data_IF_475906379612
#
_entry.id   IF_475906379612
#
_cell.length_a   1.000
_cell.length_b   1.000
_cell.length_c   1.000
_cell.angle_alpha   90.00
_cell.angle_beta   90.00
_cell.angle_gamma   90.00
#
_symmetry.space_group_name_H-M   'P 1'
#
loop_
_entity.id
_entity.type
_entity.pdbx_description
1 polymer ?
#
# COMPACT_ATOMS: atom_id res chain seq x y z
N UNK A 1 -6.14 8.10 -25.57
CA UNK A 1 -7.07 7.32 -24.89
C UNK A 1 -5.77 7.07 -24.06
N UNK A 2 -5.80 6.93 -22.39
CA UNK A 2 -4.63 6.89 -21.47
C UNK A 2 -5.31 5.58 -20.61
N UNK A 3 -4.72 4.69 -20.10
CA UNK A 3 -5.23 3.43 -19.04
C UNK A 3 -4.45 3.51 -17.80
N UNK A 4 -4.79 3.04 -16.28
CA UNK A 4 -4.00 2.81 -15.49
C UNK A 4 -4.77 1.66 -14.50
N UNK A 5 -3.52 1.09 -13.64
CA UNK A 5 -3.99 0.13 -13.18
C UNK A 5 -4.17 -0.06 -11.72
N UNK A 6 -5.08 0.14 -11.11
CA UNK A 6 -5.36 0.29 -9.33
C UNK A 6 -6.02 -0.93 -8.95
N UNK A 7 -6.62 -0.54 -7.77
CA UNK A 7 -7.29 -1.87 -7.00
C UNK A 7 -8.80 -1.72 -7.26
N UNK A 8 -9.89 -2.26 -6.74
CA UNK A 8 -11.04 -2.42 -6.52
C UNK A 8 -11.39 -2.31 -5.08
N UNK A 9 -11.42 -1.59 -4.61
CA UNK A 9 -12.11 -1.68 -2.79
C UNK A 9 -11.06 -1.75 -1.77
N UNK A 10 -10.77 -2.27 -1.41
CA UNK A 10 -9.90 -2.81 -0.24
C UNK A 10 -9.53 -4.62 -0.03
N UNK A 11 -8.10 -4.45 0.38
CA UNK A 11 -7.72 -5.45 0.44
C UNK A 11 -6.77 -5.67 1.64
N UNK A 12 -6.33 -7.18 2.62
CA UNK A 12 -5.90 -7.49 3.78
C UNK A 12 -5.43 -8.71 3.35
N UNK A 13 -4.07 -8.66 4.17
CA UNK A 13 -3.19 -10.17 3.69
C UNK A 13 -2.23 -9.93 5.46
N UNK A 14 -1.99 -10.90 6.14
CA UNK A 14 -1.08 -10.87 6.82
C UNK A 14 -0.13 -11.99 6.72
N UNK A 15 1.20 -11.52 7.15
CA UNK A 15 2.25 -12.32 7.34
C UNK A 15 2.80 -12.74 8.81
N UNK A 16 3.97 -13.51 8.74
CA UNK A 16 4.38 -13.61 10.22
C UNK A 16 5.84 -14.15 10.03
N UNK A 17 6.62 -13.15 10.28
CA UNK A 17 7.95 -13.29 10.62
C UNK A 17 9.12 -13.16 11.55
N UNK A 18 9.39 -14.65 12.52
CA UNK A 18 10.23 -14.17 13.39
C UNK A 18 9.32 -13.83 14.71
N UNK A 19 8.04 -14.16 14.71
CA UNK A 19 7.05 -13.67 15.91
C UNK A 19 6.46 -12.65 15.59
N UNK A 20 7.06 -11.40 14.17
CA UNK A 20 6.07 -10.07 14.41
C UNK A 20 4.84 -10.45 13.33
N UNK A 21 3.66 -10.03 13.71
CA UNK A 21 2.61 -10.11 12.77
C UNK A 21 2.93 -8.09 11.88
N UNK A 22 2.79 -9.14 10.30
CA UNK A 22 2.99 -8.12 9.57
C UNK A 22 1.51 -7.52 8.74
N UNK A 23 0.44 -6.49 8.98
CA UNK A 23 -0.47 -7.01 8.04
C UNK A 23 -0.97 -5.80 7.21
N UNK A 24 -0.83 -6.19 6.18
CA UNK A 24 -0.94 -5.01 4.93
C UNK A 24 -2.24 -4.65 4.31
N UNK A 25 -2.53 -3.81 4.76
CA UNK A 25 -4.24 -3.10 4.34
C UNK A 25 -3.93 -1.67 3.15
N UNK A 26 -4.28 -2.39 2.13
CA UNK A 26 -4.63 -1.32 0.73
C UNK A 26 -6.03 -0.92 0.81
N UNK A 27 -6.24 -0.14 0.01
CA UNK A 27 -7.11 0.62 -0.45
C UNK A 27 -7.09 1.31 -1.68
N UNK A 28 -8.17 1.50 -2.39
CA UNK A 28 -8.13 2.36 -3.57
C UNK A 28 -8.80 3.82 -3.30
N UNK A 29 -7.67 4.63 -3.47
CA UNK A 29 -7.85 5.87 -3.08
C UNK A 29 -7.51 7.23 -3.99
N UNK A 30 -7.98 8.24 -4.55
CA UNK A 30 -7.83 9.06 -5.34
C UNK A 30 -7.20 10.56 -5.01
N UNK A 31 -7.35 10.88 -3.67
CA UNK A 31 -6.63 12.01 -3.23
C UNK A 31 -5.73 11.64 -1.92
N UNK A 32 -5.20 13.00 -1.50
CA UNK A 32 -4.03 12.36 -0.53
C UNK A 32 -5.06 12.53 0.87
N UNK A 33 -6.27 12.89 0.85
CA UNK A 33 -7.14 13.80 2.14
C UNK A 33 -7.55 11.85 2.22
N UNK A 34 -7.80 11.17 1.14
CA UNK A 34 -8.25 9.70 1.31
C UNK A 34 -7.17 8.96 1.89
N UNK A 35 -6.35 8.73 1.49
CA UNK A 35 -4.86 8.25 1.78
C UNK A 35 -4.87 8.12 3.20
N UNK A 36 -4.32 9.52 3.67
CA UNK A 36 -4.32 10.24 5.29
C UNK A 36 -5.61 9.56 6.13
N UNK A 37 -6.79 9.56 5.65
CA UNK A 37 -7.95 9.12 6.38
C UNK A 37 -7.99 7.37 6.51
N UNK A 38 -7.54 6.48 5.81
CA UNK A 38 -7.40 5.80 5.79
C UNK A 38 -6.75 4.66 6.52
N UNK A 39 -5.48 5.43 6.29
CA UNK A 39 -4.23 5.43 7.57
C UNK A 39 -4.68 5.64 8.82
N UNK A 40 -5.26 6.96 9.32
CA UNK A 40 -5.80 7.07 10.94
C UNK A 40 -6.92 6.07 11.07
N UNK A 41 -7.71 5.25 10.31
CA UNK A 41 -8.48 4.24 10.18
C UNK A 41 -7.67 3.03 11.01
N UNK A 42 -6.89 2.77 9.97
CA UNK A 42 -5.84 1.62 10.35
C UNK A 42 -5.17 1.68 11.77
N UNK A 43 -5.02 3.20 12.10
CA UNK A 43 -4.35 3.41 13.58
C UNK A 43 -5.20 3.24 14.39
N UNK A 44 -6.46 3.77 14.51
CA UNK A 44 -6.95 3.36 14.99
C UNK A 44 -7.55 2.13 15.65
N UNK A 45 -7.82 1.65 14.64
CA UNK A 45 -8.15 -0.15 14.74
C UNK A 45 -7.17 -0.87 15.51
N UNK A 46 -5.80 -0.35 15.21
CA UNK A 46 -4.13 -1.40 15.69
C UNK A 46 -3.26 -0.71 16.84
N UNK A 47 -4.01 0.40 17.90
CA UNK A 47 -3.53 1.06 18.47
C UNK A 47 -2.39 0.42 19.50
N UNK A 48 -2.54 -0.96 19.51
CA UNK A 48 -0.95 -1.29 20.31
C UNK A 48 0.00 -1.84 19.29
N UNK A 49 -0.11 -1.64 17.75
CA UNK A 49 1.04 -1.93 16.64
C UNK A 49 2.11 -0.77 17.24
N UNK A 50 2.83 -1.36 17.00
CA UNK A 50 4.46 -0.39 17.11
C UNK A 50 4.54 0.52 15.96
N UNK A 51 4.35 -0.24 14.68
CA UNK A 51 4.52 0.80 13.75
C UNK A 51 2.77 0.69 12.51
N UNK A 52 3.06 1.23 12.11
CA UNK A 52 1.58 1.64 10.94
C UNK A 52 2.45 2.45 10.15
N UNK A 53 3.39 1.31 8.78
CA UNK A 53 4.01 2.08 8.06
C UNK A 53 3.28 2.13 6.71
N UNK A 54 3.56 3.25 6.10
CA UNK A 54 2.62 3.28 4.46
C UNK A 54 2.96 3.47 3.68
N UNK A 55 2.69 3.48 2.07
CA UNK A 55 2.93 4.43 0.74
C UNK A 55 2.01 4.56 0.54
N UNK A 56 1.59 5.47 -0.43
CA UNK A 56 0.50 5.34 -1.57
C UNK A 56 1.02 6.17 -2.54
N UNK A 57 0.60 5.91 -3.91
CA UNK A 57 0.31 6.69 -5.02
C UNK A 57 -0.51 7.16 -5.22
N UNK A 58 -0.62 8.52 -5.69
CA UNK A 58 -1.76 9.16 -6.37
C UNK A 58 -1.29 9.65 -8.18
N UNK A 59 -1.91 9.35 -8.54
CA UNK A 59 -2.45 9.67 -10.53
C UNK A 59 -1.81 11.27 -10.32
N UNK A 60 -3.24 11.68 -9.55
CA UNK A 60 -3.56 13.27 -10.08
C UNK A 60 -2.78 13.47 -8.30
N UNK A 61 -1.87 14.82 -8.10
CA UNK A 61 -1.36 15.35 -6.81
C UNK A 61 -2.07 16.76 -7.07
N UNK A 62 -3.17 16.95 -6.84
CA UNK A 62 -4.49 17.90 -6.90
C UNK A 62 -4.02 19.14 -7.72
N UNK A 63 -4.74 19.98 -8.09
CA UNK A 63 -4.62 21.00 -8.90
C UNK A 63 -4.14 20.78 -10.00
N UNK A 64 -3.83 20.28 -10.88
CA UNK A 64 -3.24 19.61 -12.24
C UNK A 64 -2.18 19.53 -11.97
N UNK A 65 -1.49 19.17 -10.57
CA UNK A 65 0.26 18.70 -11.06
C UNK A 65 -0.20 17.13 -11.24
N UNK A 66 1.24 17.06 -11.25
CA UNK A 66 1.34 15.30 -11.67
C UNK A 66 1.05 14.56 -10.66
N UNK A 67 1.53 13.25 -10.37
CA UNK A 67 1.07 12.40 -9.47
C UNK A 67 2.18 12.57 -8.27
N UNK A 68 1.72 12.16 -7.18
CA UNK A 68 1.82 12.37 -5.61
C UNK A 68 2.48 10.61 -5.34
N UNK A 69 3.83 10.73 -4.47
CA UNK A 69 4.23 9.49 -4.31
C UNK A 69 4.64 9.78 -2.77
N UNK A 70 4.12 9.28 -1.75
CA UNK A 70 4.51 9.08 -0.55
C UNK A 70 5.10 7.89 0.63
N UNK A 71 5.70 7.58 1.69
CA UNK A 71 5.97 6.63 2.40
C UNK A 71 6.55 7.06 3.55
N UNK A 72 5.89 6.34 4.53
CA UNK A 72 6.66 6.95 6.15
C UNK A 72 7.29 5.09 6.46
N UNK A 73 8.64 5.03 7.28
CA UNK A 73 8.76 4.53 8.01
C UNK A 73 8.13 4.08 9.58
N UNK A 74 7.68 5.09 9.61
CA UNK A 74 6.93 5.16 10.70
C UNK A 74 7.04 4.62 12.17
N UNK A 75 8.60 4.84 12.46
CA UNK A 75 9.24 4.28 13.45
C UNK A 75 10.50 3.25 13.30
N UNK A 76 10.14 2.43 12.27
CA UNK A 76 11.27 1.53 11.86
C UNK A 76 12.84 2.08 11.36
N UNK A 77 13.56 1.56 11.18
CA UNK A 77 14.44 2.00 10.98
C UNK A 77 14.84 2.76 9.61
N UNK A 78 15.55 3.73 9.13
CA UNK A 78 15.12 4.61 7.56
C UNK A 78 15.34 3.69 6.69
N UNK A 79 14.25 3.60 5.74
CA UNK A 79 14.68 3.12 4.56
C UNK A 79 14.33 1.36 4.43
N UNK A 80 14.10 0.85 5.98
CA UNK A 80 13.66 -0.68 5.95
C UNK A 80 11.85 -0.82 5.69
N UNK A 81 11.39 0.29 5.79
CA UNK A 81 9.79 -0.36 5.60
C UNK A 81 8.66 0.02 4.78
N UNK A 82 8.70 2.04 4.87
CA UNK A 82 7.95 2.71 3.85
C UNK A 82 8.68 2.58 2.06
N UNK A 83 9.84 2.39 1.95
CA UNK A 83 10.21 2.85 0.67
C UNK A 83 10.15 1.26 0.38
N UNK A 84 10.66 -0.19 1.10
CA UNK A 84 10.27 -0.99 0.70
C UNK A 84 8.47 -0.93 0.37
N UNK A 85 7.71 -0.48 0.79
CA UNK A 85 6.26 -0.95 0.30
C UNK A 85 6.07 -0.34 -0.42
N UNK A 86 6.58 1.14 -0.87
CA UNK A 86 6.30 1.61 -1.96
C UNK A 86 6.84 1.36 -3.42
N UNK A 87 7.95 0.81 -3.20
CA UNK A 87 8.64 -0.04 -4.65
C UNK A 87 7.69 -1.07 -4.77
N UNK A 88 6.86 -2.12 -4.02
CA UNK A 88 6.19 -3.24 -4.68
C UNK A 88 4.88 -2.89 -5.60
N UNK A 89 4.25 -1.40 -4.88
CA UNK A 89 3.38 -0.78 -5.43
C UNK A 89 3.98 -0.47 -6.92
N UNK A 90 5.05 0.48 -6.81
CA UNK A 90 5.82 0.95 -8.35
C UNK A 90 6.16 -0.27 -9.13
N UNK A 91 6.55 -1.32 -8.49
CA UNK A 91 6.63 -2.69 -9.35
C UNK A 91 5.14 -3.25 -10.22
N UNK A 92 4.32 -2.93 -9.20
CA UNK A 92 3.14 -3.68 -9.66
C UNK A 92 2.60 -2.51 -10.66
N UNK A 93 2.76 -1.48 -11.18
CA UNK A 93 2.06 -0.66 -12.03
C UNK A 93 1.01 -0.12 -11.03
N UNK A 94 1.07 -0.27 -9.63
CA UNK A 94 -0.17 0.33 -9.38
C UNK A 94 -0.23 1.52 -9.24
N UNK A 95 -1.65 2.37 -9.53
CA UNK A 95 -1.57 3.69 -8.96
C UNK A 95 -2.99 4.35 -8.33
N UNK A 96 -3.38 5.42 -7.63
CA UNK A 96 -4.05 5.38 -6.83
C UNK A 96 -4.88 4.71 -5.86
N UNK A 97 -3.63 3.99 -5.05
CA UNK A 97 -3.77 3.49 -3.53
C UNK A 97 -2.78 3.61 -2.63
N UNK A 98 -2.88 3.43 -1.29
CA UNK A 98 -2.32 3.49 -0.02
C UNK A 98 -2.15 2.36 0.37
N UNK A 99 -1.29 1.63 1.02
CA UNK A 99 -0.94 0.49 1.38
C UNK A 99 -0.19 0.58 3.17
N UNK A 100 -0.54 0.40 3.77
CA UNK A 100 -0.67 0.25 5.70
C UNK A 100 -0.06 -0.44 5.70
N UNK A 101 0.86 -1.12 6.22
CA UNK A 101 1.76 -2.11 6.80
C UNK A 101 1.80 -1.83 8.67
N UNK A 102 0.61 -2.61 9.32
CA UNK A 102 0.74 -2.60 10.75
C UNK A 102 1.94 -3.75 10.91
N UNK A 103 2.54 -3.26 11.78
CA UNK A 103 3.49 -4.42 13.28
C UNK A 103 3.46 -4.38 14.06
N UNK A 104 3.07 -6.01 14.44
CA UNK A 104 3.18 -6.09 15.91
C UNK A 104 4.05 -6.94 16.00
N UNK A 105 5.30 -6.31 17.01
CA UNK A 105 6.29 -7.13 17.79
C UNK A 105 6.22 -8.18 18.54
N UNK A 106 7.37 -9.00 17.85
CA UNK A 106 6.97 -10.75 18.37
C UNK A 106 8.46 -11.33 19.61
N UNK A 107 9.01 -9.92 19.83
CA UNK A 107 10.17 -9.91 20.98
C UNK A 107 11.51 -10.56 19.81
N UNK A 108 11.62 -10.91 18.36
CA UNK A 108 12.64 -10.79 17.87
C UNK A 108 12.96 -10.22 17.11
N UNK A 109 14.17 -9.36 16.89
CA UNK A 109 14.59 -8.83 16.29
C UNK A 109 15.01 -9.28 14.55
N UNK A 110 14.51 -8.28 13.95
CA UNK A 110 14.55 -9.04 12.24
C UNK A 110 15.86 -8.40 11.48
N UNK A 111 16.30 -7.51 11.86
CA UNK A 111 17.53 -6.85 11.25
C UNK A 111 16.87 -5.74 9.79
N UNK A 112 17.90 -5.06 9.85
CA UNK A 112 17.55 -4.18 8.63
C UNK A 112 17.15 -5.23 7.59
N UNK A 113 17.71 -6.24 6.54
CA UNK A 113 17.33 -7.04 6.10
C UNK A 113 16.40 -7.88 5.93
N UNK A 114 16.11 -8.22 7.34
CA UNK A 114 14.51 -8.89 7.68
C UNK A 114 13.88 -7.80 7.39
N UNK A 115 13.52 -6.85 7.74
CA UNK A 115 12.53 -5.85 8.00
C UNK A 115 12.05 -5.37 6.20
N UNK A 116 13.37 -5.21 5.59
CA UNK A 116 12.92 -4.90 3.78
C UNK A 116 12.06 -6.37 3.50
N UNK A 117 12.74 -7.38 3.71
CA UNK A 117 12.15 -8.38 2.73
C UNK A 117 10.78 -8.57 3.57
N UNK A 118 10.58 -8.50 4.99
CA UNK A 118 8.84 -8.92 5.87
C UNK A 118 8.21 -7.38 5.20
N UNK A 119 8.53 -6.34 4.83
CA UNK A 119 7.62 -5.63 4.47
C UNK A 119 7.50 -5.05 2.78
N UNK A 120 8.68 -6.05 1.87
CA UNK A 120 8.10 -6.59 0.99
C UNK A 120 7.31 -7.69 0.54
N UNK A 121 7.29 -8.66 1.66
CA UNK A 121 6.51 -9.74 1.31
C UNK A 121 4.89 -9.45 1.64
N UNK A 122 4.70 -8.73 3.04
CA UNK A 122 3.83 -8.36 3.15
C UNK A 122 2.71 -7.91 2.35
N UNK A 123 3.51 -6.64 1.82
CA UNK A 123 3.08 -5.95 0.55
C UNK A 123 2.46 -6.56 -0.49
N UNK A 124 3.40 -7.10 -0.94
CA UNK A 124 2.77 -8.42 -2.15
C UNK A 124 1.80 -9.22 -1.63
N UNK A 125 1.87 -9.81 -0.76
CA UNK A 125 0.81 -10.27 -0.10
C UNK A 125 -0.73 -9.65 -0.16
N UNK A 126 -0.55 -8.52 0.23
CA UNK A 126 -2.02 -7.28 0.18
C UNK A 126 -2.38 -7.10 -1.60
N UNK A 127 -1.25 -6.95 -2.49
CA UNK A 127 -1.73 -7.43 -3.79
C UNK A 127 -2.12 -8.47 -4.16
N UNK A 128 -1.67 -9.71 -3.59
CA UNK A 128 -2.18 -11.03 -4.05
C UNK A 128 -3.81 -11.13 -3.72
N UNK A 129 -3.81 -10.01 -2.71
CA UNK A 129 -4.87 -10.64 -1.83
C UNK A 129 -6.37 -9.57 -2.81
N UNK A 130 -5.68 -8.14 -3.08
CA UNK A 130 -6.76 -7.34 -4.23
C UNK A 130 -6.95 -7.95 -5.31
N UNK A 131 -8.06 -7.30 -5.69
CA UNK A 131 -8.49 -7.89 -7.19
C UNK A 131 -8.11 -6.11 -7.94
N UNK A 132 -7.14 -7.00 -8.49
CA UNK A 132 -6.81 -5.42 -9.92
C UNK A 132 -7.82 -4.90 -11.09
N UNK A 133 -7.54 -3.42 -11.51
CA UNK A 133 -8.63 -3.22 -12.33
C UNK A 133 -7.69 -2.24 -13.01
N UNK A 134 -7.87 -2.05 -14.54
CA UNK A 134 -7.49 -1.50 -15.47
C UNK A 134 -8.42 -0.71 -15.76
N UNK A 135 -8.09 0.73 -15.47
CA UNK A 135 -9.24 2.37 -15.72
C UNK A 135 -8.68 2.80 -16.71
N UNK A 136 -9.86 2.33 -18.24
CA UNK A 136 -9.51 3.25 -19.15
C UNK A 136 -10.24 4.74 -19.23
N UNK A 137 -10.11 5.76 -19.80
CA UNK A 137 -10.79 6.62 -20.16
C UNK A 137 -10.95 7.03 -21.73
N UNK A 138 -12.18 6.98 -21.89
CA UNK A 138 -12.27 6.90 -23.46
C UNK A 138 -13.69 7.95 -23.94
N UNK A 139 -12.58 9.19 -24.31
CA UNK A 139 -14.01 10.34 -24.46
C UNK A 139 -14.12 11.16 -23.35
N UNK A 140 -14.99 10.72 -22.71
CA UNK A 140 -15.79 11.65 -21.16
C UNK A 140 -15.76 10.09 -20.48
N UNK A 141 -15.63 9.37 -20.98
CA UNK A 141 -16.22 7.47 -19.90
C UNK A 141 -14.91 7.03 -19.20
N UNK A 142 -15.27 6.21 -18.24
CA UNK A 142 -14.20 5.49 -17.69
C UNK A 142 -14.95 4.07 -17.45
N UNK A 143 -13.76 3.34 -18.39
CA UNK A 143 -14.79 1.94 -18.58
C UNK A 143 -13.47 0.98 -17.51
N UNK A 144 -14.44 0.24 -16.62
CA UNK A 144 -13.36 -0.06 -15.57
C UNK A 144 -13.27 -2.08 -16.27
N UNK A 145 -12.44 -2.63 -16.11
CA UNK A 145 -12.34 -4.39 -16.66
C UNK A 145 -11.28 -4.59 -15.20
N UNK A 146 -11.88 -5.93 -15.14
CA UNK A 146 -10.99 -7.06 -13.41
C UNK A 146 -9.93 -6.98 -14.67
N UNK A 147 -8.67 -7.14 -14.08
CA UNK A 147 -7.62 -7.81 -14.38
C UNK A 147 -7.56 -9.52 -13.69
N UNK A 148 -6.94 -9.90 -14.99
CA UNK A 148 -7.00 -11.26 -14.81
C UNK A 148 -6.03 -11.82 -14.20
N UNK A 149 -6.17 -12.57 -13.18
CA UNK A 149 -5.80 -13.01 -11.44
C UNK A 149 -4.93 -14.68 -12.07
N UNK A 150 -3.99 -15.28 -12.20
CA UNK A 150 -3.51 -16.35 -12.60
C UNK A 150 -2.88 -16.86 -11.12
#
# INVERSE_FOLDING_TARGET
>A
MSSYTTIEGRAVAEIEEKKSRFIASLAHVETEEEALAFLEEIRAANRMARHNVYAYILRQGGAGAAGRVRYSDDGEPQKTAGLPTLEVLQHAGLTDVVCVVTRYFGGVLLGTGGLVRAYTQSTQAGIDAAQLVVVSRCVDLRIRIAYPRY
#
